data_IF_690322964804
#
_entry.id   IF_690322964804
#
_cell.length_a   1.000
_cell.length_b   1.000
_cell.length_c   1.000
_cell.angle_alpha   90.00
_cell.angle_beta   90.00
_cell.angle_gamma   90.00
#
_symmetry.space_group_name_H-M   'P 1'
#
loop_
_entity.id
_entity.type
_entity.pdbx_description
1 polymer ?
#
# COMPACT_ATOMS: atom_id res chain seq x y z
N UNK A 1 34.52 8.52 29.43
CA UNK A 1 33.53 7.49 28.29
C UNK A 1 32.60 8.09 27.66
N UNK A 2 32.40 8.66 26.74
CA UNK A 2 32.08 9.78 25.44
C UNK A 2 30.83 8.63 24.93
N UNK A 3 29.40 9.32 25.27
CA UNK A 3 28.12 8.54 24.47
C UNK A 3 28.18 9.10 23.27
N UNK A 4 28.07 8.95 22.15
CA UNK A 4 27.83 9.51 20.77
C UNK A 4 26.28 8.89 20.75
N UNK A 5 25.38 10.15 20.28
CA UNK A 5 24.23 9.91 20.16
C UNK A 5 23.67 9.33 18.30
N UNK A 6 23.53 8.16 18.83
CA UNK A 6 22.82 7.75 17.11
C UNK A 6 21.72 8.71 17.29
N UNK A 7 21.82 8.94 15.50
CA UNK A 7 21.26 10.29 14.79
C UNK A 7 20.12 9.37 14.03
N UNK A 8 18.97 9.94 14.34
CA UNK A 8 17.89 8.83 13.83
C UNK A 8 17.94 10.32 12.65
N UNK A 9 17.84 9.58 11.06
CA UNK A 9 18.15 10.47 10.35
C UNK A 9 16.24 10.49 9.61
N UNK A 10 15.61 10.96 9.58
CA UNK A 10 14.40 11.11 9.07
C UNK A 10 14.30 11.59 7.57
N UNK A 11 13.78 10.37 6.82
CA UNK A 11 14.40 10.82 5.49
C UNK A 11 13.14 10.85 4.53
N UNK A 12 12.74 11.96 4.13
CA UNK A 12 12.09 12.84 2.94
C UNK A 12 11.15 12.20 2.41
N UNK A 13 9.97 12.80 3.18
CA UNK A 13 8.54 13.31 2.39
C UNK A 13 8.55 14.14 1.54
N UNK A 14 8.20 13.43 0.31
CA UNK A 14 7.88 14.09 -1.10
C UNK A 14 6.96 14.54 -0.95
N UNK A 15 6.59 15.62 -0.22
CA UNK A 15 5.57 16.05 -0.42
C UNK A 15 5.52 17.66 -1.73
N UNK A 16 4.64 17.67 -2.66
CA UNK A 16 4.51 17.99 -3.81
C UNK A 16 3.42 19.30 -3.26
N UNK A 17 4.07 20.34 -2.70
CA UNK A 17 2.83 21.91 -2.21
C UNK A 17 3.12 22.23 -3.95
N UNK A 18 1.71 22.39 -4.63
CA UNK A 18 1.08 22.62 -5.80
C UNK A 18 0.71 24.39 -5.06
N UNK A 19 1.22 25.26 -5.34
CA UNK A 19 0.91 26.68 -4.60
C UNK A 19 -0.78 26.78 -5.69
N UNK A 20 -1.56 27.74 -5.12
CA UNK A 20 -3.08 28.27 -5.60
C UNK A 20 -2.76 29.64 -5.90
N UNK A 21 -3.08 29.47 -7.23
CA UNK A 21 -3.93 30.88 -7.70
C UNK A 21 -3.32 32.40 -6.98
N UNK A 22 -2.74 32.57 -8.45
CA UNK A 22 -2.58 34.36 -8.48
C UNK A 22 -2.84 34.57 -9.88
N UNK A 23 -3.42 35.48 -10.37
CA UNK A 23 -4.31 36.29 -11.48
C UNK A 23 -3.56 37.31 -11.56
N UNK A 24 -3.04 37.75 -12.91
CA UNK A 24 -3.79 37.98 -14.34
C UNK A 24 -2.64 38.66 -15.05
N UNK A 25 -2.43 39.66 -16.44
CA UNK A 25 -3.62 39.05 -17.52
C UNK A 25 -2.84 38.85 -19.04
N UNK A 26 -3.74 38.49 -20.31
CA UNK A 26 -3.15 38.35 -21.39
C UNK A 26 -2.13 39.29 -22.11
N UNK A 27 -1.59 39.11 -23.18
CA UNK A 27 -0.93 39.12 -24.41
C UNK A 27 -0.66 38.15 -25.49
N UNK A 28 -1.44 38.53 -26.80
CA UNK A 28 -1.56 37.55 -27.93
C UNK A 28 -0.05 37.59 -28.63
N UNK A 29 -0.16 36.25 -29.62
CA UNK A 29 0.34 36.69 -30.64
C UNK A 29 1.80 35.81 -31.02
N UNK A 30 1.76 34.74 -31.98
CA UNK A 30 2.69 34.52 -33.30
C UNK A 30 2.62 35.01 -34.19
N UNK A 31 4.00 35.74 -34.63
CA UNK A 31 4.54 34.04 -35.34
C UNK A 31 5.52 33.32 -36.22
N UNK A 32 5.60 32.82 -36.51
CA UNK A 32 6.47 32.15 -37.86
C UNK A 32 8.09 32.39 -38.11
N UNK A 33 8.66 31.09 -38.11
CA UNK A 33 9.66 30.76 -39.22
C UNK A 33 11.04 30.53 -39.11
N UNK A 34 12.00 29.83 -39.60
CA UNK A 34 13.35 28.88 -39.71
C UNK A 34 14.24 28.80 -38.94
N UNK A 35 14.41 27.14 -39.02
CA UNK A 35 15.58 26.63 -38.98
C UNK A 35 16.92 27.25 -38.84
N UNK A 36 17.68 25.70 -38.26
CA UNK A 36 19.07 25.80 -37.41
C UNK A 36 19.43 24.70 -36.76
N UNK A 37 20.38 24.10 -37.69
CA UNK A 37 21.25 22.49 -36.72
C UNK A 37 22.08 23.22 -36.08
N UNK A 38 22.11 22.69 -34.34
CA UNK A 38 23.01 22.20 -33.73
C UNK A 38 23.24 22.34 -32.19
N UNK A 39 23.57 20.93 -31.96
CA UNK A 39 24.47 20.90 -30.33
C UNK A 39 23.59 21.33 -29.02
N UNK A 40 23.60 20.17 -28.28
CA UNK A 40 24.34 19.48 -26.86
C UNK A 40 24.25 20.83 -26.01
N UNK A 41 23.26 20.32 -24.97
CA UNK A 41 22.89 20.85 -23.57
C UNK A 41 22.44 20.00 -22.19
N UNK A 42 23.39 18.79 -22.05
CA UNK A 42 23.24 18.50 -21.53
C UNK A 42 23.06 18.86 -19.84
N UNK A 43 22.27 19.31 -18.64
CA UNK A 43 22.07 19.73 -17.53
C UNK A 43 23.02 18.65 -16.44
N UNK A 44 24.19 19.79 -16.60
CA UNK A 44 24.70 19.17 -14.90
C UNK A 44 24.62 19.28 -13.60
N UNK A 45 24.22 18.39 -13.10
CA UNK A 45 23.88 18.39 -11.82
C UNK A 45 24.79 18.64 -10.77
N UNK A 46 24.69 19.69 -9.91
CA UNK A 46 26.33 19.63 -8.89
C UNK A 46 26.15 18.81 -7.77
N UNK A 47 27.53 18.38 -7.29
CA UNK A 47 27.92 17.09 -6.85
C UNK A 47 27.48 16.25 -6.09
N UNK A 48 26.77 15.60 -5.70
CA UNK A 48 26.87 14.83 -4.52
C UNK A 48 28.02 14.10 -3.87
N UNK A 49 28.27 15.13 -2.58
CA UNK A 49 29.22 14.58 -1.51
C UNK A 49 28.79 13.85 -0.87
N UNK A 50 29.83 12.74 -0.96
CA UNK A 50 29.87 11.27 -0.15
C UNK A 50 29.21 11.41 1.03
N UNK A 51 28.08 10.89 1.44
CA UNK A 51 27.65 10.33 2.83
C UNK A 51 26.97 9.10 2.73
N UNK A 52 27.74 7.91 3.61
CA UNK A 52 27.40 6.99 3.61
C UNK A 52 25.89 6.21 3.58
N UNK A 53 25.90 5.85 2.59
CA UNK A 53 24.03 6.06 2.00
C UNK A 53 23.55 4.21 2.06
N UNK A 54 23.32 4.38 3.86
CA UNK A 54 22.59 3.08 4.06
C UNK A 54 21.23 3.76 4.30
N UNK A 55 20.74 3.22 3.11
CA UNK A 55 18.85 3.01 2.91
C UNK A 55 18.43 2.81 3.94
N UNK A 56 17.12 3.71 4.90
CA UNK A 56 17.08 2.95 6.23
C UNK A 56 15.35 2.61 5.85
N UNK A 57 14.59 1.39 6.47
CA UNK A 57 13.37 0.99 6.74
C UNK A 57 12.33 2.48 6.44
N UNK A 58 11.49 2.58 5.28
CA UNK A 58 10.26 3.46 5.50
C UNK A 58 9.17 3.03 6.33
N UNK A 59 8.40 4.01 7.70
CA UNK A 59 7.55 3.14 8.58
C UNK A 59 6.63 3.18 7.93
N UNK A 60 5.32 2.14 8.03
CA UNK A 60 3.72 1.99 7.86
C UNK A 60 3.31 3.37 8.21
N UNK A 61 2.61 3.22 7.20
CA UNK A 61 1.21 4.44 7.49
C UNK A 61 1.87 5.91 6.63
N UNK A 62 3.12 5.50 5.59
CA UNK A 62 3.82 6.74 4.98
C UNK A 62 2.98 6.64 3.30
N UNK A 63 1.90 6.58 3.51
CA UNK A 63 1.16 6.56 2.13
C UNK A 63 1.58 7.24 0.85
N UNK A 64 1.69 6.68 0.09
CA UNK A 64 2.51 6.54 -1.58
C UNK A 64 1.63 7.88 -2.16
N UNK A 65 1.89 8.79 -2.51
CA UNK A 65 1.01 9.94 -3.43
C UNK A 65 0.75 9.57 -4.68
N UNK A 66 -0.12 10.67 -4.95
CA UNK A 66 -1.99 10.35 -5.97
C UNK A 66 -2.14 9.67 -7.31
N UNK A 67 -2.08 8.76 -7.13
CA UNK A 67 -2.20 7.75 -8.60
C UNK A 67 -3.47 8.03 -9.32
N UNK A 68 -3.76 8.01 -10.52
CA UNK A 68 -4.61 8.63 -11.02
C UNK A 68 -5.19 7.83 -11.55
N UNK A 69 -6.55 6.72 -11.17
CA UNK A 69 -6.86 5.59 -11.15
C UNK A 69 -8.55 6.10 -12.34
N UNK A 70 -7.88 5.92 -12.92
CA UNK A 70 -9.12 6.23 -14.46
C UNK A 70 -9.98 4.68 -14.57
N UNK A 71 -11.10 5.19 -13.40
CA UNK A 71 -12.31 4.60 -13.81
C UNK A 71 -13.18 5.26 -14.38
N UNK A 72 -14.08 4.75 -15.24
CA UNK A 72 -15.63 5.72 -15.68
C UNK A 72 -16.32 6.09 -14.92
N UNK A 73 -16.29 6.79 -13.54
CA UNK A 73 -17.23 7.26 -12.84
C UNK A 73 -18.24 8.02 -13.70
N UNK A 74 -19.68 7.64 -13.51
CA UNK A 74 -20.63 8.62 -14.13
C UNK A 74 -20.34 10.22 -14.09
N UNK A 75 -20.57 10.60 -15.07
CA UNK A 75 -20.12 12.62 -15.23
C UNK A 75 -20.93 13.09 -14.29
N UNK A 76 -22.10 12.39 -13.09
CA UNK A 76 -23.03 13.36 -12.42
C UNK A 76 -22.54 13.68 -10.77
N UNK A 77 -21.64 12.75 -10.85
CA UNK A 77 -20.99 13.00 -9.05
C UNK A 77 -20.21 14.57 -9.06
N UNK A 78 -20.93 15.00 -7.80
CA UNK A 78 -19.72 16.51 -7.50
C UNK A 78 -18.61 16.10 -7.82
N UNK A 79 -17.82 16.95 -7.98
CA UNK A 79 -16.25 16.99 -8.38
C UNK A 79 -15.69 16.70 -6.74
N UNK A 80 -16.07 17.00 -5.37
CA UNK A 80 -15.64 17.04 -4.30
C UNK A 80 -16.44 16.00 -3.45
N UNK A 81 -17.67 14.96 -3.91
CA UNK A 81 -17.87 13.73 -3.67
C UNK A 81 -16.53 12.76 -3.88
N UNK A 82 -16.30 12.87 -5.61
CA UNK A 82 -15.42 12.41 -6.45
C UNK A 82 -14.06 12.29 -5.61
N UNK A 83 -13.65 13.36 -5.02
CA UNK A 83 -12.22 13.06 -4.33
C UNK A 83 -12.32 12.65 -3.24
N UNK A 84 -13.72 12.70 -2.18
CA UNK A 84 -13.66 11.76 -0.86
C UNK A 84 -13.60 10.83 -0.95
N UNK A 85 -14.40 9.80 -2.67
CA UNK A 85 -13.99 8.42 -2.86
C UNK A 85 -12.47 8.19 -3.04
N UNK A 86 -11.70 9.12 -3.47
CA UNK A 86 -10.12 9.09 -4.14
C UNK A 86 -9.49 9.04 -2.67
N UNK A 87 -10.14 9.85 -1.68
CA UNK A 87 -9.06 9.63 -0.24
C UNK A 87 -9.28 8.68 0.49
N UNK A 88 -11.10 7.76 0.29
CA UNK A 88 -11.51 6.79 1.20
C UNK A 88 -10.21 5.37 0.69
N UNK A 89 -10.07 5.54 -1.35
CA UNK A 89 -9.57 4.57 -1.44
C UNK A 89 -7.98 4.99 -0.87
N UNK A 90 -7.34 5.72 -0.86
CA UNK A 90 -6.18 6.37 -0.44
C UNK A 90 -5.88 5.63 1.04
N UNK A 91 -6.97 6.01 1.88
CA UNK A 91 -6.87 5.65 3.02
C UNK A 91 -7.02 3.93 3.67
N UNK A 92 -7.97 3.50 2.52
CA UNK A 92 -7.74 1.82 2.52
C UNK A 92 -6.11 1.75 2.20
N UNK A 93 -5.76 1.96 1.59
CA UNK A 93 -4.34 1.20 0.85
C UNK A 93 -3.22 1.50 1.79
N UNK A 94 -3.28 2.68 2.63
CA UNK A 94 -2.64 2.90 4.00
C UNK A 94 -3.29 1.55 5.01
N UNK A 95 -4.26 1.39 5.41
CA UNK A 95 -4.59 0.41 6.57
C UNK A 95 -4.34 -0.73 6.03
N UNK A 96 -4.33 -1.25 4.88
CA UNK A 96 -4.14 -2.62 4.62
C UNK A 96 -2.35 -3.09 4.63
N UNK A 97 -1.71 -1.38 3.76
CA UNK A 97 -0.33 -1.64 4.42
C UNK A 97 0.20 -2.04 6.17
N UNK A 98 -0.76 -1.20 6.75
CA UNK A 98 -0.44 -1.31 8.35
C UNK A 98 -1.22 -2.36 8.76
N UNK A 99 -2.09 -3.28 7.87
CA UNK A 99 -2.15 -4.43 8.57
C UNK A 99 -1.36 -5.15 8.42
N UNK A 100 -0.96 -5.58 7.34
CA UNK A 100 -0.10 -6.50 6.10
C UNK A 100 1.86 -6.00 7.26
N UNK A 101 2.19 -4.90 7.62
CA UNK A 101 3.09 -4.62 8.28
C UNK A 101 2.99 -5.40 9.83
N UNK A 102 1.92 -4.98 10.18
CA UNK A 102 2.36 -5.53 11.87
C UNK A 102 1.91 -6.73 12.22
N UNK A 103 1.29 -7.53 10.99
CA UNK A 103 1.88 -9.17 10.74
C UNK A 103 2.77 -9.33 11.03
N UNK A 104 3.64 -9.03 9.97
CA UNK A 104 5.51 -9.09 10.02
C UNK A 104 6.14 -8.88 11.33
N UNK A 105 5.67 -7.51 11.75
CA UNK A 105 6.25 -6.79 13.31
C UNK A 105 6.24 -7.76 14.35
N UNK A 106 4.77 -8.29 13.99
CA UNK A 106 4.28 -9.14 15.56
C UNK A 106 5.05 -10.96 15.23
N UNK A 107 5.57 -11.48 14.34
CA UNK A 107 6.44 -12.34 13.71
C UNK A 107 7.78 -12.08 14.59
N UNK A 108 8.53 -10.97 13.98
CA UNK A 108 9.64 -10.31 14.63
C UNK A 108 9.47 -10.03 15.65
N UNK A 109 8.62 -9.58 16.87
CA UNK A 109 8.61 -9.65 18.09
C UNK A 109 8.74 -10.94 18.74
N UNK A 110 7.92 -11.72 18.46
CA UNK A 110 7.57 -13.18 18.85
C UNK A 110 8.85 -13.67 18.72
N UNK A 111 10.06 -13.71 17.65
CA UNK A 111 11.26 -13.89 17.71
C UNK A 111 12.50 -13.94 18.50
N UNK A 112 12.08 -12.40 18.98
CA UNK A 112 12.71 -11.75 19.70
C UNK A 112 12.21 -11.64 21.23
N UNK A 113 11.54 -12.68 21.43
CA UNK A 113 10.92 -13.28 22.44
C UNK A 113 10.10 -12.25 23.85
N UNK A 114 9.66 -11.18 22.56
CA UNK A 114 8.99 -10.02 23.48
C UNK A 114 7.13 -10.65 23.27
N UNK A 115 6.42 -11.22 23.71
CA UNK A 115 5.27 -12.06 23.64
C UNK A 115 4.25 -10.73 23.70
N UNK A 116 4.13 -10.01 24.67
CA UNK A 116 3.17 -8.79 24.73
C UNK A 116 3.54 -7.82 23.53
N UNK A 117 4.78 -7.15 22.86
CA UNK A 117 5.06 -6.39 22.36
C UNK A 117 3.98 -7.23 20.41
N UNK A 118 4.14 -8.58 20.68
CA UNK A 118 3.96 -9.49 19.13
C UNK A 118 2.41 -9.44 18.95
N UNK A 119 1.29 -9.34 20.85
CA UNK A 119 0.25 -9.65 20.66
C UNK A 119 -0.39 -7.86 20.58
N UNK A 120 0.18 -7.10 21.11
CA UNK A 120 0.07 -5.91 20.66
C UNK A 120 0.31 -5.23 18.65
N UNK A 121 1.19 -5.71 18.60
CA UNK A 121 1.04 -6.01 16.99
C UNK A 121 0.20 -6.75 16.01
N UNK A 122 -0.15 -7.90 16.89
CA UNK A 122 -1.66 -8.61 16.17
C UNK A 122 -2.70 -7.85 16.64
N UNK A 123 -2.84 -7.44 17.60
CA UNK A 123 -4.26 -6.60 17.91
C UNK A 123 -4.45 -5.64 16.77
N UNK A 124 -3.38 -4.38 16.77
CA UNK A 124 -3.52 -3.74 16.48
C UNK A 124 -3.48 -4.04 14.71
N UNK A 125 -2.95 -4.69 14.20
CA UNK A 125 -3.35 -5.76 12.76
C UNK A 125 -4.70 -5.77 12.45
N UNK A 126 -5.23 -6.31 13.56
CA UNK A 126 -6.60 -6.76 13.07
C UNK A 126 -7.80 -5.78 13.27
N UNK A 127 -7.60 -4.88 14.10
CA UNK A 127 -8.25 -3.61 13.83
C UNK A 127 -8.04 -2.59 12.70
N UNK A 128 -6.53 -2.17 12.24
CA UNK A 128 -6.66 -1.85 10.94
C UNK A 128 -7.56 -2.30 9.89
N UNK A 129 -7.44 -3.77 9.87
CA UNK A 129 -8.57 -4.74 8.73
C UNK A 129 -10.12 -4.53 9.16
N UNK A 130 -9.99 -5.17 10.44
CA UNK A 130 -11.21 -5.28 10.88
C UNK A 130 -12.43 -4.04 10.88
N UNK A 131 -11.70 -3.13 11.31
CA UNK A 131 -12.10 -2.20 11.45
C UNK A 131 -11.85 -0.97 10.65
N UNK A 132 -10.63 -0.37 10.53
CA UNK A 132 -10.69 1.12 9.79
C UNK A 132 -10.96 0.64 8.24
N UNK A 133 -9.96 -0.12 7.87
CA UNK A 133 -10.39 -1.17 6.23
C UNK A 133 -11.77 -1.59 6.08
N UNK A 134 -12.38 -2.21 6.95
CA UNK A 134 -14.01 -2.36 6.62
C UNK A 134 -14.69 -1.34 6.43
N UNK A 135 -14.72 -0.24 7.79
CA UNK A 135 -15.59 1.38 7.43
C UNK A 135 -15.21 1.77 6.00
N UNK A 136 -14.04 2.31 5.63
CA UNK A 136 -13.68 2.82 4.97
C UNK A 136 -14.18 1.81 3.64
N UNK A 137 -13.82 0.80 3.32
CA UNK A 137 -14.27 -0.38 2.44
C UNK A 137 -16.04 -0.43 2.17
N UNK A 138 -16.53 -0.39 3.07
CA UNK A 138 -18.01 0.00 3.08
C UNK A 138 -18.66 1.44 2.65
N UNK A 139 -17.99 2.47 2.98
CA UNK A 139 -18.16 3.55 1.91
C UNK A 139 -18.13 3.81 0.94
N UNK A 140 -17.35 2.88 0.40
CA UNK A 140 -16.92 3.07 -1.17
C UNK A 140 -17.54 1.73 -2.03
N UNK A 141 -18.34 0.93 -1.17
CA UNK A 141 -19.06 0.16 -2.12
C UNK A 141 -18.22 -1.21 -2.43
N UNK A 142 -16.76 -1.81 -2.00
CA UNK A 142 -15.98 -2.01 -2.46
C UNK A 142 -16.09 -3.51 -2.26
N UNK A 143 -17.39 -4.49 -1.60
CA UNK A 143 -17.92 -5.49 -1.48
C UNK A 143 -19.45 -5.39 -1.79
N UNK A 144 -19.18 -6.10 -3.05
CA UNK A 144 -20.31 -6.29 -3.84
C UNK A 144 -20.85 -7.87 -3.80
N UNK A 145 -21.62 -8.53 -4.84
CA UNK A 145 -21.72 -9.81 -5.23
C UNK A 145 -20.83 -10.52 -5.66
N UNK A 146 -20.54 -11.84 -5.63
CA UNK A 146 -19.69 -12.95 -6.00
C UNK A 146 -19.21 -12.55 -8.07
N UNK A 147 -20.00 -12.06 -8.51
CA UNK A 147 -19.46 -11.77 -9.98
C UNK A 147 -18.61 -10.39 -9.82
N UNK A 148 -19.08 -9.28 -9.24
CA UNK A 148 -18.78 -7.53 -8.76
C UNK A 148 -16.98 -8.37 -7.83
N UNK A 149 -17.26 -8.88 -7.27
CA UNK A 149 -15.97 -8.96 -6.11
C UNK A 149 -15.07 -9.82 -7.36
N UNK A 150 -15.06 -10.90 -8.12
CA UNK A 150 -14.55 -11.23 -8.97
C UNK A 150 -13.85 -10.42 -10.66
N UNK A 151 -14.53 -9.58 -11.16
CA UNK A 151 -14.40 -8.48 -11.22
C UNK A 151 -13.56 -7.39 -11.20
N UNK A 152 -14.10 -6.80 -9.71
CA UNK A 152 -12.45 -6.19 -9.44
C UNK A 152 -11.29 -7.14 -8.92
N UNK A 153 -11.47 -8.24 -8.55
CA UNK A 153 -10.16 -8.95 -8.81
C UNK A 153 -9.45 -8.64 -9.91
N UNK A 154 -10.50 -9.36 -11.19
CA UNK A 154 -9.48 -9.30 -12.17
C UNK A 154 -9.11 -7.80 -12.86
N UNK A 155 -9.49 -7.20 -12.76
CA UNK A 155 -9.05 -5.99 -13.39
C UNK A 155 -7.58 -4.94 -12.05
N UNK A 156 -7.50 -5.60 -10.69
CA UNK A 156 -6.31 -5.81 -10.11
C UNK A 156 -5.21 -6.43 -11.03
N UNK A 157 -5.82 -7.51 -11.12
CA UNK A 157 -4.69 -8.14 -11.35
C UNK A 157 -3.88 -7.84 -13.03
N UNK A 158 -5.19 -7.51 -13.73
CA UNK A 158 -4.33 -7.18 -15.05
C UNK A 158 -3.69 -5.86 -14.84
N UNK A 159 -3.71 -4.96 -14.48
CA UNK A 159 -3.18 -3.68 -13.77
C UNK A 159 -1.92 -4.06 -13.24
N UNK A 160 -2.32 -4.68 -12.29
CA UNK A 160 -0.39 -5.15 -11.81
C UNK A 160 0.12 -6.09 -12.24
N UNK A 161 -0.18 -6.83 -13.27
CA UNK A 161 0.97 -7.53 -14.27
C UNK A 161 1.24 -6.55 -15.04
N UNK A 162 0.86 -4.97 -15.60
CA UNK A 162 1.38 -4.16 -16.43
C UNK A 162 2.24 -2.97 -15.68
N UNK A 163 2.04 -3.43 -13.86
CA UNK A 163 2.98 -2.41 -13.35
C UNK A 163 3.88 -3.05 -12.93
N UNK A 164 4.05 -4.22 -12.55
CA UNK A 164 5.44 -5.16 -12.19
C UNK A 164 6.10 -5.50 -13.40
N UNK A 165 5.62 -5.57 -14.55
CA UNK A 165 6.64 -5.56 -15.52
C UNK A 165 7.45 -4.22 -16.03
N UNK A 166 6.24 -3.06 -15.58
CA UNK A 166 7.35 -1.73 -15.75
C UNK A 166 8.18 -1.71 -14.87
N UNK A 167 7.75 -2.27 -13.32
CA UNK A 167 9.29 -2.20 -12.52
C UNK A 167 9.84 -3.01 -12.33
N UNK A 168 9.79 -4.10 -13.13
CA UNK A 168 10.65 -5.31 -13.60
C UNK A 168 12.13 -4.47 -14.65
N UNK A 169 11.55 -3.58 -15.46
CA UNK A 169 12.23 -3.17 -16.45
C UNK A 169 13.19 -1.70 -15.76
N UNK A 170 12.31 -1.13 -14.80
CA UNK A 170 12.77 -0.17 -14.23
C UNK A 170 14.30 -0.58 -13.42
N UNK A 171 13.86 -1.44 -12.06
CA UNK A 171 14.87 -2.27 -11.44
C UNK A 171 16.13 -2.54 -12.31
N UNK A 172 15.72 -3.36 -13.19
CA UNK A 172 16.91 -3.76 -14.51
C UNK A 172 18.18 -2.76 -15.02
N UNK A 173 17.37 -1.66 -14.99
CA UNK A 173 17.91 -0.24 -15.60
C UNK A 173 18.61 0.61 -14.41
N UNK A 174 18.43 -0.04 -13.18
CA UNK A 174 18.80 0.48 -12.18
C UNK A 174 20.18 0.09 -11.96
N UNK A 175 20.29 -1.68 -11.91
CA UNK A 175 21.26 -2.57 -11.70
C UNK A 175 21.04 -3.54 -10.44
N UNK A 176 19.33 -3.45 -9.95
CA UNK A 176 18.92 -3.83 -8.97
C UNK A 176 18.38 -5.08 -9.40
N UNK A 177 19.29 -6.18 -10.27
CA UNK A 177 18.54 -7.27 -11.11
C UNK A 177 17.55 -8.53 -10.16
N UNK A 178 17.71 -8.86 -8.92
CA UNK A 178 17.04 -9.87 -7.78
C UNK A 178 15.78 -9.13 -7.67
N UNK A 179 15.63 -7.42 -7.75
CA UNK A 179 14.70 -7.08 -7.95
C UNK A 179 13.61 -7.34 -8.78
N UNK A 180 14.32 -6.65 -10.22
CA UNK A 180 13.27 -6.38 -11.21
C UNK A 180 13.32 -8.53 -11.86
N UNK A 181 14.20 -9.73 -11.34
CA UNK A 181 13.65 -10.72 -11.19
C UNK A 181 12.18 -11.10 -10.15
N UNK A 182 12.50 -10.65 -9.54
CA UNK A 182 11.08 -10.76 -8.33
C UNK A 182 9.73 -10.20 -8.41
N UNK A 183 9.83 -8.29 -9.61
CA UNK A 183 8.51 -8.21 -9.81
C UNK A 183 8.22 -9.01 -11.45
N UNK A 184 9.01 -9.68 -12.05
CA UNK A 184 8.85 -10.35 -13.29
C UNK A 184 8.21 -11.84 -12.85
N UNK A 185 8.80 -12.29 -11.82
CA UNK A 185 7.86 -13.41 -11.45
C UNK A 185 6.60 -13.08 -10.57
N UNK A 186 6.40 -12.03 -9.90
CA UNK A 186 4.73 -11.53 -9.36
C UNK A 186 4.13 -11.71 -10.33
N UNK A 187 4.53 -10.80 -11.32
CA UNK A 187 3.61 -10.23 -12.57
C UNK A 187 3.32 -11.93 -13.45
N UNK A 188 3.98 -12.74 -13.30
CA UNK A 188 3.78 -14.36 -13.82
C UNK A 188 2.79 -14.61 -13.10
N UNK A 189 2.75 -14.95 -11.88
CA UNK A 189 1.94 -15.46 -11.00
C UNK A 189 0.61 -14.31 -11.14
N UNK A 190 0.51 -13.20 -11.05
CA UNK A 190 -0.57 -12.74 -10.96
C UNK A 190 -1.43 -13.05 -12.51
N UNK A 191 -0.83 -13.66 -13.34
CA UNK A 191 -1.36 -13.89 -15.04
C UNK A 191 -1.82 -15.34 -14.29
N UNK A 192 -1.13 -16.47 -13.34
CA UNK A 192 -2.21 -17.47 -13.26
C UNK A 192 -3.33 -17.03 -12.10
N UNK A 193 -3.69 -16.33 -11.70
CA UNK A 193 -4.44 -16.27 -10.46
C UNK A 193 -5.49 -15.54 -11.36
N UNK A 194 -5.45 -14.75 -12.45
CA UNK A 194 -6.09 -14.01 -13.48
C UNK A 194 -6.75 -15.02 -14.16
N UNK A 195 -5.81 -15.78 -14.37
CA UNK A 195 -6.65 -17.57 -15.24
C UNK A 195 -7.76 -18.16 -14.45
N UNK A 196 -7.45 -18.48 -12.87
CA UNK A 196 -8.39 -18.82 -12.46
C UNK A 196 -9.46 -17.77 -11.78
N UNK A 197 -9.21 -16.34 -11.47
CA UNK A 197 -10.13 -15.49 -11.34
C UNK A 197 -11.33 -15.39 -12.65
N UNK A 198 -10.75 -16.05 -14.05
CA UNK A 198 -11.90 -16.01 -14.91
C UNK A 198 -12.46 -17.12 -14.87
N UNK A 199 -11.56 -18.11 -14.71
CA UNK A 199 -12.63 -19.33 -14.69
C UNK A 199 -13.63 -19.50 -13.39
N UNK A 200 -13.26 -18.99 -12.77
CA UNK A 200 -14.23 -18.51 -11.02
C UNK A 200 -15.23 -17.92 -11.65
N UNK A 201 -15.39 -17.14 -12.48
CA UNK A 201 -16.27 -15.70 -12.81
C UNK A 201 -17.14 -16.12 -14.15
N UNK A 202 -16.49 -17.67 -14.67
CA UNK A 202 -17.66 -18.51 -15.64
C UNK A 202 -18.38 -19.34 -14.40
N UNK A 203 -17.93 -19.86 -13.47
CA UNK A 203 -18.49 -20.85 -12.97
C UNK A 203 -19.53 -20.06 -12.08
N UNK A 204 -19.53 -18.75 -11.45
CA UNK A 204 -20.47 -18.36 -10.29
C UNK A 204 -21.51 -17.47 -11.70
N UNK A 205 -20.98 -17.06 -12.93
CA UNK A 205 -22.12 -16.51 -13.24
C UNK A 205 -23.17 -17.26 -14.36
N UNK A 206 -22.76 -18.50 -13.82
CA UNK A 206 -23.42 -20.07 -14.57
C UNK A 206 -24.16 -20.43 -13.31
N UNK A 207 -24.08 -20.16 -12.11
CA UNK A 207 -24.95 -20.34 -10.60
C UNK A 207 -24.04 -21.69 -10.48
N UNK A 208 -22.51 -22.02 -10.66
CA UNK A 208 -22.16 -23.56 -10.32
C UNK A 208 -20.72 -23.45 -9.35
N UNK A 209 -20.99 -22.57 -7.77
CA UNK A 209 -19.99 -22.65 -7.28
C UNK A 209 -19.25 -23.79 -7.00
N UNK A 210 -20.08 -24.59 -7.23
CA UNK A 210 -19.39 -26.06 -7.00
C UNK A 210 -17.95 -26.49 -8.21
N UNK A 211 -17.71 -25.70 -9.22
CA UNK A 211 -16.66 -25.79 -10.07
C UNK A 211 -15.86 -24.74 -10.52
N UNK A 212 -15.73 -23.70 -9.04
CA UNK A 212 -14.66 -22.53 -8.94
C UNK A 212 -13.26 -23.59 -8.43
N UNK A 213 -12.15 -23.16 -8.83
CA UNK A 213 -10.78 -23.62 -9.16
C UNK A 213 -10.53 -23.64 -7.61
N UNK A 214 -9.83 -24.55 -7.12
CA UNK A 214 -8.75 -24.78 -6.16
C UNK A 214 -7.58 -24.03 -6.82
N UNK A 215 -6.85 -22.82 -5.81
CA UNK A 215 -5.47 -22.53 -5.81
C UNK A 215 -4.45 -23.57 -5.46
N UNK A 216 -3.48 -23.58 -6.30
CA UNK A 216 -1.87 -24.33 -5.73
C UNK A 216 -1.76 -24.14 -4.50
N UNK A 217 -0.57 -25.00 -3.76
CA UNK A 217 -0.26 -24.54 -2.17
C UNK A 217 0.71 -23.10 -1.79
N UNK A 218 0.42 -22.52 -0.94
CA UNK A 218 1.04 -20.95 -1.25
C UNK A 218 2.08 -21.76 -0.38
N UNK A 219 3.35 -20.71 -0.76
CA UNK A 219 4.37 -20.53 -0.36
C UNK A 219 4.90 -20.05 0.81
N UNK A 220 5.01 -20.26 2.06
CA UNK A 220 5.26 -19.25 2.99
C UNK A 220 6.91 -18.96 2.93
N UNK A 221 7.48 -17.28 2.87
CA UNK A 221 8.44 -16.88 3.19
C UNK A 221 8.84 -16.27 4.68
N UNK A 222 9.75 -16.70 5.20
CA UNK A 222 10.01 -16.06 6.27
C UNK A 222 10.48 -14.81 6.02
N UNK A 223 9.80 -14.10 6.73
CA UNK A 223 10.71 -12.44 6.61
C UNK A 223 10.87 -11.99 7.99
N UNK A 224 12.71 -11.69 7.76
CA UNK A 224 12.99 -11.82 8.87
C UNK A 224 14.10 -10.50 9.32
N UNK A 225 14.05 -9.19 10.66
CA UNK A 225 14.93 -7.96 10.58
C UNK A 225 15.83 -8.28 9.58
N UNK A 226 16.25 -7.17 8.40
CA UNK A 226 17.47 -6.99 7.67
C UNK A 226 17.11 -5.53 6.95
N UNK A 227 18.25 -4.85 6.69
CA UNK A 227 18.68 -4.17 5.21
C UNK A 227 18.06 -4.25 4.14
N UNK A 228 17.44 -3.30 3.26
CA UNK A 228 17.38 -3.26 2.12
C UNK A 228 18.15 -3.98 1.01
N UNK A 229 17.95 -4.95 0.15
CA UNK A 229 18.48 -5.63 -0.24
C UNK A 229 18.47 -5.08 -1.87
N UNK A 230 17.81 -4.04 -1.71
CA UNK A 230 18.27 -2.99 -3.33
C UNK A 230 19.21 -2.07 -2.97
N UNK A 231 19.79 -1.23 -4.19
CA UNK A 231 20.81 -0.34 -4.19
C UNK A 231 20.26 1.47 -4.65
N UNK A 232 19.22 1.24 -5.71
CA UNK A 232 18.94 2.08 -5.68
C UNK A 232 17.64 2.55 -5.31
N UNK A 233 17.62 4.01 -4.65
CA UNK A 233 16.62 4.53 -4.28
C UNK A 233 14.86 4.43 -5.53
N UNK A 234 15.08 4.49 -6.51
CA UNK A 234 14.14 4.27 -7.34
C UNK A 234 13.39 3.07 -7.09
N UNK A 235 14.28 1.87 -7.39
CA UNK A 235 13.86 0.52 -7.15
C UNK A 235 13.42 0.33 -5.74
N UNK A 236 13.39 1.09 -4.58
CA UNK A 236 13.30 0.34 -3.09
C UNK A 236 11.80 1.57 -3.44
N UNK A 237 11.50 2.48 -4.09
CA UNK A 237 10.28 2.98 -4.08
C UNK A 237 9.29 2.07 -4.98
N UNK A 238 9.76 1.59 -5.83
CA UNK A 238 9.05 0.23 -6.83
C UNK A 238 8.54 -0.41 -5.51
N UNK A 239 9.62 -1.32 -5.07
CA UNK A 239 9.37 -2.22 -3.85
C UNK A 239 7.73 -1.52 -3.23
N UNK A 240 8.25 -0.72 -2.39
CA UNK A 240 7.00 -0.15 -2.06
C UNK A 240 5.77 -0.01 -2.04
N UNK A 241 5.79 0.11 -3.44
CA UNK A 241 4.51 0.51 -4.28
C UNK A 241 4.02 -1.27 -4.59
N UNK A 242 4.33 -1.87 -5.37
CA UNK A 242 4.00 -3.08 -4.87
C UNK A 242 3.89 -3.41 -3.73
N UNK A 243 4.38 -3.32 -2.75
CA UNK A 243 3.95 -3.67 -0.66
C UNK A 243 2.70 -3.39 -0.72
N UNK A 244 2.18 -1.70 -0.86
CA UNK A 244 0.56 -1.31 -0.89
C UNK A 244 -0.34 -2.21 -1.61
N UNK A 245 0.32 -2.33 -3.07
CA UNK A 245 -1.02 -3.14 -4.26
C UNK A 245 -1.30 -4.74 -3.54
N UNK A 246 0.28 -5.45 -3.34
CA UNK A 246 -0.22 -6.82 -2.18
C UNK A 246 -0.99 -6.29 -1.18
N UNK A 247 -0.64 -5.60 -0.08
CA UNK A 247 -1.56 -5.68 1.13
C UNK A 247 -2.94 -5.16 0.60
N UNK A 248 -2.92 -4.81 -0.15
CA UNK A 248 -4.45 -3.80 -0.24
C UNK A 248 -5.08 -4.86 -1.52
N UNK A 249 -4.45 -5.83 -1.96
CA UNK A 249 -5.01 -7.03 -2.59
C UNK A 249 -5.62 -7.95 -1.89
N UNK A 250 -4.60 -8.19 -0.33
CA UNK A 250 -4.79 -9.55 0.53
C UNK A 250 -5.94 -9.13 1.51
N UNK A 251 -5.74 -7.96 1.87
CA UNK A 251 -7.37 -7.38 2.63
C UNK A 251 -8.73 -7.24 1.71
N UNK A 252 -8.11 -6.92 0.59
CA UNK A 252 -9.73 -6.63 -0.30
C UNK A 252 -10.30 -8.55 -0.61
N UNK A 253 -9.21 -9.32 -0.58
CA UNK A 253 -9.47 -10.66 -0.86
C UNK A 253 -10.13 -11.10 0.31
N UNK A 254 -9.54 -11.30 1.49
CA UNK A 254 -10.29 -11.65 2.88
C UNK A 254 -11.22 -10.81 3.14
N UNK A 255 -12.09 -9.66 2.87
CA UNK A 255 -13.34 -9.50 3.09
C UNK A 255 -14.38 -10.25 1.81
N UNK A 256 -13.68 -10.46 0.50
CA UNK A 256 -14.62 -10.86 -0.34
C UNK A 256 -14.91 -12.67 -0.28
N UNK A 257 -13.85 -13.03 0.68
CA UNK A 257 -13.85 -14.53 0.74
C UNK A 257 -14.62 -14.39 2.17
N UNK A 258 -14.92 -13.86 3.27
CA UNK A 258 -15.98 -13.74 3.94
C UNK A 258 -17.12 -13.22 3.33
N UNK A 259 -17.72 -12.33 2.38
CA UNK A 259 -18.67 -12.05 2.30
C UNK A 259 -19.27 -13.69 1.15
N UNK A 260 -18.41 -13.76 0.30
CA UNK A 260 -18.85 -15.47 -0.33
C UNK A 260 -19.40 -16.11 0.89
N UNK A 261 -18.39 -16.81 1.56
CA UNK A 261 -19.19 -17.31 2.77
C UNK A 261 -20.10 -17.31 3.26
N UNK A 262 -20.75 -15.74 3.73
CA UNK A 262 -21.66 -15.36 4.22
C UNK A 262 -23.14 -16.07 3.64
N UNK A 263 -22.82 -15.66 2.59
CA UNK A 263 -23.53 -15.59 1.18
C UNK A 263 -23.44 -17.45 0.42
N UNK A 264 -23.36 -18.38 1.19
CA UNK A 264 -22.92 -19.89 0.59
C UNK A 264 -22.82 -19.97 -0.46
N UNK A 265 -21.64 -19.30 -0.55
CA UNK A 265 -20.55 -19.77 -1.75
C UNK A 265 -19.55 -20.25 -0.85
N UNK A 266 -19.40 -21.28 -0.14
CA UNK A 266 -17.66 -21.90 0.72
C UNK A 266 -16.58 -22.17 -0.81
N UNK A 267 -16.61 -22.62 -1.80
CA UNK A 267 -15.89 -22.80 -2.76
C UNK A 267 -15.37 -21.54 -3.21
N UNK A 268 -16.41 -20.85 -3.40
CA UNK A 268 -15.34 -18.84 -3.63
C UNK A 268 -14.98 -18.63 -2.77
N UNK A 269 -15.27 -18.88 -1.82
CA UNK A 269 -14.37 -18.54 -0.11
C UNK A 269 -13.21 -18.57 -0.22
N UNK A 270 -13.30 -19.92 -0.28
CA UNK A 270 -11.99 -21.01 -0.53
C UNK A 270 -10.84 -20.19 -1.07
N UNK A 271 -11.58 -20.51 -2.54
CA UNK A 271 -10.64 -20.03 -3.31
C UNK A 271 -10.20 -18.40 -2.84
N UNK A 272 -11.07 -17.51 -2.76
CA UNK A 272 -10.37 -15.97 -2.25
C UNK A 272 -9.70 -15.87 -0.89
N UNK A 273 -9.70 -16.57 -0.04
CA UNK A 273 -8.79 -17.30 0.50
C UNK A 273 -7.26 -17.36 0.19
N UNK A 274 -7.30 -18.59 -0.28
CA UNK A 274 -6.31 -18.74 -1.00
C UNK A 274 -5.12 -17.78 -1.69
N UNK A 275 -5.79 -16.81 -2.83
CA UNK A 275 -5.50 -15.90 -3.09
C UNK A 275 -4.67 -15.11 -2.01
N UNK A 276 -5.68 -14.24 -1.07
CA UNK A 276 -5.26 -13.53 -0.12
C UNK A 276 -4.06 -14.06 0.58
N UNK A 277 -3.81 -15.65 0.84
CA UNK A 277 -2.72 -16.33 1.46
C UNK A 277 -1.25 -15.79 0.23
N UNK A 278 -1.67 -16.50 -0.73
CA UNK A 278 -0.63 -15.94 -1.45
C UNK A 278 0.29 -14.56 -1.49
N UNK A 279 -1.09 -13.62 -1.99
CA UNK A 279 -0.69 -11.90 -1.66
C UNK A 279 0.36 -11.86 -0.50
N UNK A 280 -0.26 -12.08 0.57
CA UNK A 280 0.41 -12.10 1.97
C UNK A 280 2.01 -12.47 1.95
N UNK A 281 1.81 -13.91 1.82
CA UNK A 281 2.56 -14.83 2.72
C UNK A 281 3.95 -15.05 1.30
N UNK A 282 3.40 -14.99 0.07
CA UNK A 282 4.80 -14.84 -0.83
C UNK A 282 5.27 -13.52 -1.71
N UNK A 283 3.99 -12.87 -1.94
CA UNK A 283 3.97 -11.88 -2.60
C UNK A 283 4.93 -10.68 -1.68
N UNK A 284 4.01 -10.23 -0.78
CA UNK A 284 4.38 -9.01 -0.12
C UNK A 284 5.38 -9.78 0.60
N UNK A 285 5.51 -10.57 1.22
CA UNK A 285 6.74 -11.17 2.46
C UNK A 285 7.97 -10.89 1.52
N UNK A 286 8.11 -11.31 0.06
CA UNK A 286 9.35 -11.60 -0.61
C UNK A 286 9.80 -10.09 -0.85
N UNK A 287 8.61 -9.28 -1.37
CA UNK A 287 8.69 -7.18 -1.55
C UNK A 287 9.26 -7.19 -0.04
N UNK A 288 8.68 -7.26 0.77
CA UNK A 288 9.10 -7.02 2.49
C UNK A 288 10.79 -7.10 2.52
N UNK A 289 10.96 -8.31 2.38
CA UNK A 289 12.17 -9.02 2.74
C UNK A 289 13.21 -8.10 1.75
N UNK A 290 12.98 -8.04 0.47
CA UNK A 290 13.72 -7.19 -0.36
C UNK A 290 13.95 -5.86 -0.45
N UNK A 291 12.91 -5.10 0.39
CA UNK A 291 12.95 -3.34 1.09
C UNK A 291 13.11 -3.32 2.19
N UNK A 292 13.30 -4.51 2.83
CA UNK A 292 13.98 -4.39 4.29
C UNK A 292 12.95 -3.83 5.29
N UNK A 293 11.69 -4.06 5.09
CA UNK A 293 10.39 -3.43 5.60
C UNK A 293 10.50 -3.70 7.14
N UNK A 294 10.80 -4.89 7.37
CA UNK A 294 10.85 -5.78 9.17
C UNK A 294 12.90 -4.93 9.27
N UNK A 295 12.70 -4.40 10.24
CA UNK A 295 13.82 -4.13 11.24
C UNK A 295 13.98 -5.27 12.75
N UNK A 296 14.42 -4.61 13.75
CA UNK A 296 14.52 -4.60 15.30
C UNK A 296 13.36 -4.67 15.52
N UNK A 297 12.44 -5.41 16.48
CA UNK A 297 11.33 -4.79 17.10
C UNK A 297 11.43 -3.23 17.43
N UNK A 298 12.14 -3.18 18.06
CA UNK A 298 12.61 -1.73 18.31
C UNK A 298 12.33 -0.96 17.54
N UNK A 299 13.31 -0.90 16.37
CA UNK A 299 12.64 0.03 14.56
C UNK A 299 11.31 -0.16 14.33
N UNK A 300 11.06 -1.42 14.11
CA UNK A 300 9.68 -1.59 14.21
C UNK A 300 8.11 -0.77 14.70
N UNK A 301 8.85 -1.10 16.61
CA UNK A 301 8.11 0.25 17.19
C UNK A 301 7.88 1.36 17.00
N UNK A 302 9.06 2.33 16.62
CA UNK A 302 9.50 3.51 16.25
C UNK A 302 8.96 3.67 14.84
N UNK A 303 8.54 3.14 13.73
CA UNK A 303 8.99 3.14 12.76
C UNK A 303 6.57 2.72 12.29
N UNK A 304 5.99 2.16 13.68
CA UNK A 304 4.26 2.63 13.78
C UNK A 304 4.24 3.60 14.48
N UNK A 305 5.16 4.25 15.76
CA UNK A 305 4.98 5.38 16.09
C UNK A 305 4.38 6.68 15.38
N UNK A 306 5.76 6.46 14.47
CA UNK A 306 5.76 7.57 13.20
C UNK A 306 4.74 7.64 12.37
N UNK A 307 4.66 6.26 11.96
CA UNK A 307 3.28 5.87 10.60
C UNK A 307 1.67 6.59 11.69
N UNK A 308 1.64 6.01 12.81
CA UNK A 308 -0.06 6.24 13.69
C UNK A 308 0.34 7.57 13.76
N UNK A 309 1.39 8.48 14.00
CA UNK A 309 1.58 9.83 14.27
C UNK A 309 1.22 10.56 13.45
N UNK A 310 1.51 10.34 12.04
CA UNK A 310 0.96 10.71 10.60
C UNK A 310 -0.06 10.78 10.68
N UNK A 311 -0.79 9.58 10.62
CA UNK A 311 -1.89 9.23 9.77
C UNK A 311 -3.24 10.13 11.11
N UNK A 312 -2.80 9.97 12.43
CA UNK A 312 -4.06 10.67 13.63
C UNK A 312 -3.77 11.83 13.42
N UNK A 313 -2.51 12.49 12.94
CA UNK A 313 -2.31 14.71 13.30
C UNK A 313 -2.68 14.86 11.39
N UNK A 314 -2.09 14.59 11.11
CA UNK A 314 -2.23 14.56 9.10
C UNK A 314 -3.02 13.86 8.30
N UNK A 315 -3.46 13.23 7.93
CA UNK A 315 -3.49 12.27 6.88
C UNK A 315 -5.48 12.24 7.36
N UNK A 316 -5.89 11.55 8.21
CA UNK A 316 -7.05 11.65 8.32
C UNK A 316 -7.71 12.34 9.07
N UNK A 317 -7.60 14.29 9.69
CA UNK A 317 -7.58 15.30 10.09
C UNK A 317 -8.14 15.88 8.87
N UNK A 318 -7.21 16.13 8.10
CA UNK A 318 -7.10 16.62 6.27
C UNK A 318 -8.24 15.73 5.52
N UNK A 319 -8.45 14.40 5.36
CA UNK A 319 -9.12 13.84 4.98
C UNK A 319 -10.79 14.12 5.41
N UNK A 320 -10.89 13.91 7.07
CA UNK A 320 -12.23 14.58 7.38
C UNK A 320 -12.69 15.97 7.08
N UNK A 321 -11.66 16.94 7.13
CA UNK A 321 -12.17 18.26 6.81
C UNK A 321 -12.75 18.61 5.26
N UNK A 322 -11.97 17.82 4.44
CA UNK A 322 -12.33 17.82 3.09
C UNK A 322 -13.64 17.05 2.58
N UNK A 323 -13.97 15.88 3.40
CA UNK A 323 -15.49 14.95 3.58
C UNK A 323 -16.48 16.07 4.29
N UNK A 324 -16.13 16.92 5.41
CA UNK A 324 -17.04 17.81 5.59
C UNK A 324 -17.40 19.05 4.83
N UNK A 325 -16.55 19.45 4.14
CA UNK A 325 -16.05 20.37 3.04
C UNK A 325 -17.27 19.60 1.57
N UNK A 326 -17.61 18.47 1.21
CA UNK A 326 -17.97 18.10 0.21
C UNK A 326 -19.09 17.66 0.62
N UNK A 327 -20.15 17.85 2.10
CA UNK A 327 -21.02 17.05 2.31
C UNK A 327 -20.97 15.42 2.77
N UNK A 328 -20.19 15.04 2.73
CA UNK A 328 -20.07 13.65 2.91
C UNK A 328 -19.95 13.07 4.55
N UNK A 329 -20.89 13.44 5.56
CA UNK A 329 -20.70 13.55 6.30
C UNK A 329 -20.18 12.15 7.10
N UNK A 330 -20.93 10.90 7.14
CA UNK A 330 -20.12 9.62 7.01
C UNK A 330 -19.09 9.40 6.95
N UNK A 331 -18.00 9.49 5.70
CA UNK A 331 -16.78 9.44 5.33
C UNK A 331 -15.93 11.11 6.44
N UNK A 332 -16.37 12.12 6.64
CA UNK A 332 -15.64 12.78 7.66
C UNK A 332 -15.69 12.24 9.21
N UNK A 333 -16.99 11.35 9.54
CA UNK A 333 -17.16 10.51 10.49
C UNK A 333 -16.14 9.73 11.02
N UNK A 334 -16.23 9.00 9.82
CA UNK A 334 -14.75 7.51 9.90
C UNK A 334 -13.75 7.67 10.31
N UNK A 335 -13.06 8.79 8.85
CA UNK A 335 -11.58 9.66 9.26
C UNK A 335 -11.09 10.05 10.55
N UNK A 336 -12.47 11.01 11.00
CA UNK A 336 -12.26 11.29 12.70
C UNK A 336 -12.16 10.06 14.01
N UNK A 337 -13.14 9.42 13.39
CA UNK A 337 -13.02 7.83 14.45
C UNK A 337 -11.65 7.64 14.07
N UNK A 338 -10.98 7.18 12.74
CA UNK A 338 -9.95 6.47 12.39
C UNK A 338 -8.66 7.18 13.21
N UNK A 339 -8.75 8.80 12.89
CA UNK A 339 -7.40 9.72 13.87
C UNK A 339 -7.71 9.60 15.83
N UNK A 340 -8.80 9.26 15.84
CA UNK A 340 -8.61 9.14 17.22
C UNK A 340 -8.06 7.39 17.68
N UNK A 341 -8.31 6.36 16.54
CA UNK A 341 -7.70 5.33 17.05
C UNK A 341 -6.26 5.15 17.31
N UNK A 342 -5.85 5.79 15.80
CA UNK A 342 -4.37 6.09 15.47
C UNK A 342 -3.64 6.77 16.55
N UNK A 343 -4.31 7.35 17.60
CA UNK A 343 -3.69 8.33 18.40
C UNK A 343 -3.54 7.17 19.04
N UNK A 344 -4.27 6.55 20.10
CA UNK A 344 -4.30 5.28 20.74
C UNK A 344 -3.41 4.17 20.25
N UNK A 345 -2.96 3.81 19.41
CA UNK A 345 -2.25 3.19 18.33
C UNK A 345 -0.85 3.51 18.77
N UNK A 346 -0.38 4.88 18.56
CA UNK A 346 0.94 5.32 18.43
C UNK A 346 1.39 5.34 20.68
N UNK A 347 0.06 5.75 21.03
CA UNK A 347 0.45 5.88 22.77
C UNK A 347 0.57 4.24 23.01
N UNK A 348 0.24 3.25 22.69
CA UNK A 348 0.37 2.11 22.95
C UNK A 348 1.56 1.60 22.42
N UNK A 349 2.13 1.50 20.98
CA UNK A 349 3.23 1.56 21.18
C UNK A 349 4.78 2.30 21.26
N UNK A 350 4.19 3.63 21.37
CA UNK A 350 5.34 4.09 22.79
C UNK A 350 5.47 3.83 23.49
N UNK A 351 4.59 3.52 24.85
CA UNK A 351 4.42 2.89 25.49
C UNK A 351 5.06 1.49 25.60
N UNK A 352 5.11 0.76 24.83
CA UNK A 352 5.95 -0.78 24.25
C UNK A 352 7.21 -0.45 23.92
N UNK A 353 7.42 0.34 23.37
CA UNK A 353 8.86 1.20 23.12
C UNK A 353 9.52 1.35 24.51
N UNK A 354 9.28 2.30 25.02
CA UNK A 354 9.39 2.57 26.63
C UNK A 354 9.52 1.64 27.46
N UNK A 355 9.26 0.76 27.54
CA UNK A 355 9.01 -0.50 28.31
C UNK A 355 9.63 -1.44 28.26
N UNK A 356 10.66 -1.28 27.15
CA UNK A 356 11.75 -2.50 27.25
C UNK A 356 12.86 -2.40 27.79
N UNK A 357 12.88 -1.90 29.22
CA UNK A 357 13.87 -1.70 30.01
C UNK A 357 13.49 -2.72 31.50
#
# INVERSE_FOLDING_TARGET
>A
MSIRPVRALAVLTLASAAVAGGTLPAVLASPSTTGGVHADASPVLPGAGAADGQLTPMAPGALAGPDVLGGMESDLTPAAARRTVADLRTAMRGEAFAHASYQLFSLQAARENLPRTAELFADTSREELGDHFAKQAALVALVGGGEANLRRVLNDQDRMIEDYLVFADEARRDGDNPAAELFAEIARNKEAHRKAVVAALKAVAEGKDVDVPALPAVRHEAVVAGLPQVTSPHTLLRLHAALHDEAHSHAALLLFAEHAKNHGHPKLAAMLNGLAEVEFNDHFARLARMAGLVGTTEDNLRAAVGGERYESKVVYPAFAERARAAGESRAAEVFAEAAADETKHAAAFEKALSNRG
#
